data_IF_589113688706
#
_entry.id   IF_589113688706
#
_cell.length_a   1.000
_cell.length_b   1.000
_cell.length_c   1.000
_cell.angle_alpha   90.00
_cell.angle_beta   90.00
_cell.angle_gamma   90.00
#
_symmetry.space_group_name_H-M   'P 1'
#
loop_
_entity.id
_entity.type
_entity.pdbx_description
1 polymer ?
#
# COMPACT_ATOMS: atom_id res chain seq x y z
N UNK A 1 10.48 -1.29 -5.31
CA UNK A 1 8.93 -1.32 -5.01
C UNK A 1 8.86 -2.64 -6.02
N UNK A 2 9.69 -3.28 -7.21
CA UNK A 2 9.11 -4.36 -7.89
C UNK A 2 10.05 -5.72 -6.96
N UNK A 3 10.85 -5.26 -6.63
CA UNK A 3 11.42 -6.48 -5.50
C UNK A 3 10.48 -7.15 -4.81
N UNK A 4 9.86 -5.49 -3.70
CA UNK A 4 8.88 -5.99 -2.60
C UNK A 4 7.48 -6.71 -3.73
N UNK A 5 6.75 -6.30 -4.49
CA UNK A 5 5.59 -6.86 -5.33
C UNK A 5 6.06 -8.51 -5.37
N UNK A 6 7.53 -8.67 -5.67
CA UNK A 6 7.31 -10.22 -6.09
C UNK A 6 7.45 -11.08 -5.14
N UNK A 7 7.85 -11.00 -3.97
CA UNK A 7 7.70 -11.40 -2.62
C UNK A 7 6.07 -11.83 -2.58
N UNK A 8 5.50 -10.88 -2.81
CA UNK A 8 3.83 -11.29 -2.07
C UNK A 8 3.28 -12.65 -2.48
N UNK A 9 3.30 -13.05 -3.33
CA UNK A 9 2.64 -14.68 -3.09
C UNK A 9 3.21 -15.23 -2.45
N UNK A 10 4.76 -15.05 -1.68
CA UNK A 10 5.20 -16.26 -1.19
C UNK A 10 5.05 -15.79 0.33
N UNK A 11 5.22 -14.30 0.79
CA UNK A 11 5.56 -13.59 1.92
C UNK A 11 4.12 -13.93 2.59
N UNK A 12 2.82 -14.24 2.28
CA UNK A 12 1.49 -14.30 3.16
C UNK A 12 0.73 -15.01 2.30
N UNK A 13 -0.46 -15.28 3.27
CA UNK A 13 -0.93 -16.62 3.37
C UNK A 13 -2.50 -16.47 2.97
N UNK A 14 -3.55 -16.11 1.89
CA UNK A 14 -4.21 -15.51 1.40
C UNK A 14 -5.90 -16.08 1.97
N UNK A 15 -6.72 -15.47 2.07
CA UNK A 15 -8.09 -16.38 2.47
C UNK A 15 -9.20 -15.40 1.71
N UNK A 16 -9.54 -16.80 0.59
CA UNK A 16 -11.27 -16.07 0.25
C UNK A 16 -12.17 -15.61 1.43
N UNK A 17 -12.56 -14.34 1.50
CA UNK A 17 -13.77 -14.13 2.38
C UNK A 17 -14.87 -13.64 1.35
N UNK A 18 -15.04 -14.15 0.03
CA UNK A 18 -15.80 -13.82 -0.58
C UNK A 18 -16.54 -12.51 -1.34
N UNK A 19 -17.45 -11.95 -1.77
CA UNK A 19 -17.76 -11.23 -2.52
C UNK A 19 -18.33 -9.59 -1.72
N UNK A 20 -17.73 -8.84 -2.13
CA UNK A 20 -18.46 -7.56 -1.48
C UNK A 20 -18.68 -6.59 -2.69
N UNK A 21 -19.66 -6.64 -3.47
CA UNK A 21 -20.38 -5.60 -4.37
C UNK A 21 -19.79 -6.32 -5.67
N UNK A 22 -18.60 -5.65 -6.34
CA UNK A 22 -17.93 -6.05 -7.54
C UNK A 22 -17.09 -6.26 -7.31
N UNK A 23 -16.64 -6.32 -5.96
CA UNK A 23 -15.20 -6.68 -5.68
C UNK A 23 -15.35 -8.32 -5.06
N UNK A 24 -13.68 -8.80 -4.81
CA UNK A 24 -13.60 -9.88 -4.36
C UNK A 24 -12.90 -9.74 -2.80
N UNK A 25 -13.28 -9.89 -1.90
CA UNK A 25 -12.82 -9.73 -0.82
C UNK A 25 -11.62 -10.87 -0.13
N UNK A 26 -10.43 -10.55 -0.05
CA UNK A 26 -9.26 -11.64 0.66
C UNK A 26 -7.95 -10.99 1.50
N UNK A 27 -8.54 -11.91 2.73
CA UNK A 27 -7.42 -11.41 3.75
C UNK A 27 -6.18 -11.75 3.53
N UNK A 28 -5.11 -11.23 4.05
CA UNK A 28 -4.27 -11.65 3.81
C UNK A 28 -3.62 -11.75 5.64
N UNK A 29 -2.36 -12.81 5.41
CA UNK A 29 -2.02 -12.75 6.73
C UNK A 29 -0.48 -13.17 6.18
N UNK A 30 0.95 -12.91 7.55
CA UNK A 30 2.17 -13.22 7.81
C UNK A 30 2.29 -14.63 7.25
N UNK A 31 2.71 -15.15 6.07
CA UNK A 31 3.52 -16.59 6.21
C UNK A 31 4.59 -17.24 6.91
N UNK A 32 4.15 -17.66 8.11
CA UNK A 32 5.37 -17.97 9.00
C UNK A 32 6.53 -18.62 8.48
N UNK A 33 6.33 -19.60 7.21
CA UNK A 33 7.63 -20.00 6.60
C UNK A 33 8.19 -18.91 5.39
N UNK A 34 7.82 -17.71 5.43
CA UNK A 34 8.68 -16.90 4.50
C UNK A 34 9.70 -16.19 5.44
N UNK A 35 10.88 -15.94 5.07
CA UNK A 35 12.04 -15.32 5.94
C UNK A 35 12.27 -14.07 4.82
N UNK A 36 12.00 -13.22 5.87
CA UNK A 36 12.31 -11.71 5.05
C UNK A 36 13.99 -11.37 5.02
N UNK A 37 14.39 -10.75 4.09
CA UNK A 37 15.81 -10.59 3.97
C UNK A 37 16.38 -9.04 3.97
N UNK A 38 15.62 -8.35 3.76
CA UNK A 38 15.85 -6.91 3.78
C UNK A 38 15.10 -6.32 4.58
N UNK A 39 15.11 -5.08 5.44
CA UNK A 39 14.08 -4.36 6.45
C UNK A 39 12.44 -4.01 6.19
N UNK A 40 12.89 -3.53 4.43
CA UNK A 40 11.82 -3.56 3.88
C UNK A 40 10.79 -4.46 3.93
N UNK A 41 10.90 -5.57 3.53
CA UNK A 41 10.57 -6.93 3.36
C UNK A 41 9.87 -7.44 4.73
N UNK A 42 10.52 -7.39 6.07
CA UNK A 42 10.16 -7.56 7.41
C UNK A 42 8.97 -6.19 7.84
N UNK A 43 9.10 -5.28 7.64
CA UNK A 43 8.18 -4.10 7.55
C UNK A 43 6.63 -4.59 6.70
N UNK A 44 6.99 -5.28 5.23
CA UNK A 44 6.04 -5.35 4.51
C UNK A 44 5.58 -6.91 5.03
N UNK A 45 6.11 -7.94 5.29
CA UNK A 45 5.55 -9.17 6.59
C UNK A 45 5.22 -9.31 7.01
N UNK A 46 5.08 -8.02 8.03
CA UNK A 46 4.22 -8.02 9.09
C UNK A 46 2.78 -7.29 9.43
N UNK A 47 2.68 -6.81 7.94
CA UNK A 47 1.22 -6.37 7.80
C UNK A 47 -0.01 -7.45 7.59
N UNK A 48 -0.92 -7.50 8.20
CA UNK A 48 -2.02 -8.31 8.22
C UNK A 48 -3.14 -7.23 7.75
N UNK A 49 -4.19 -7.62 6.85
CA UNK A 49 -4.98 -6.93 5.91
C UNK A 49 -6.30 -7.79 5.21
N UNK A 50 -6.60 -6.43 4.41
CA UNK A 50 -7.87 -7.15 3.43
C UNK A 50 -7.24 -6.46 2.25
N UNK A 51 -7.49 -7.27 0.69
CA UNK A 51 -7.39 -6.12 -0.54
C UNK A 51 -8.62 -7.12 -0.57
N UNK A 52 -9.04 -6.07 -1.80
CA UNK A 52 -10.48 -6.03 -2.66
C UNK A 52 -10.39 -5.76 -4.32
N UNK A 53 -10.60 -7.21 -4.54
CA UNK A 53 -9.92 -7.13 -6.35
C UNK A 53 -11.23 -7.19 -6.98
N UNK A 54 -10.90 -5.80 -7.75
CA UNK A 54 -12.29 -5.81 -8.85
C UNK A 54 -12.55 -7.16 -9.66
N UNK A 55 -13.36 -7.43 -10.12
CA UNK A 55 -13.93 -8.63 -10.74
C UNK A 55 -13.89 -8.68 -11.83
N UNK A 56 -13.90 -7.60 -12.59
CA UNK A 56 -13.83 -7.10 -14.00
C UNK A 56 -12.61 -7.20 -14.41
N UNK A 57 -11.79 -6.44 -13.83
CA UNK A 57 -10.30 -6.06 -14.71
C UNK A 57 -8.91 -7.07 -13.53
N UNK A 58 -9.56 -7.33 -12.87
CA UNK A 58 -8.77 -7.63 -12.05
C UNK A 58 -7.68 -7.02 -11.47
N UNK A 59 -7.89 -6.09 -10.71
CA UNK A 59 -7.60 -5.14 -10.37
C UNK A 59 -7.84 -4.77 -8.59
N UNK A 60 -6.17 -4.35 -8.07
CA UNK A 60 -6.80 -3.65 -7.03
C UNK A 60 -7.85 -2.50 -6.56
N UNK A 61 -8.93 -2.84 -5.91
CA UNK A 61 -9.60 -1.38 -5.63
C UNK A 61 -9.34 -0.86 -4.65
N UNK A 62 -9.19 -1.97 -3.42
CA UNK A 62 -8.78 -1.20 -2.17
C UNK A 62 -8.01 -2.44 -1.54
N UNK A 63 -7.01 -2.07 -0.53
CA UNK A 63 -5.96 -2.68 0.38
C UNK A 63 -6.09 -1.63 1.86
N UNK A 64 -6.61 -2.53 3.27
CA UNK A 64 -6.24 -2.07 4.31
C UNK A 64 -5.03 -3.04 5.11
N UNK A 65 -4.50 -3.10 5.25
CA UNK A 65 -3.40 -3.30 6.69
C UNK A 65 -3.13 -2.98 7.68
N UNK A 66 -2.93 -3.70 8.47
CA UNK A 66 -2.29 -2.60 10.10
C UNK A 66 -1.29 -3.78 10.50
N UNK A 67 0.16 -3.51 11.20
CA UNK A 67 0.98 -3.82 12.06
C UNK A 67 0.43 -4.42 13.02
N UNK A 68 -0.14 -6.01 13.27
CA UNK A 68 -0.30 -6.45 14.57
C UNK A 68 -0.07 -7.04 15.60
N UNK A 69 2.41 -6.73 15.29
CA UNK A 69 3.00 -6.65 16.19
C UNK A 69 4.13 -5.67 15.52
N UNK A 70 5.23 -5.00 16.46
CA UNK A 70 5.91 -4.35 16.65
C UNK A 70 7.22 -4.75 15.55
N UNK A 71 7.88 -4.23 14.56
CA UNK A 71 9.36 -4.77 13.94
C UNK A 71 10.27 -4.84 13.88
N UNK A 72 10.92 -5.20 15.39
CA UNK A 72 12.33 -4.84 15.82
C UNK A 72 13.32 -5.23 14.78
N UNK A 73 14.24 -4.22 14.54
CA UNK A 73 15.48 -4.76 14.11
C UNK A 73 17.01 -4.83 14.61
N UNK A 74 17.84 -5.87 14.11
CA UNK A 74 18.61 -6.20 15.66
C UNK A 74 18.50 -6.22 16.97
N UNK A 75 17.50 -7.17 17.23
CA UNK A 75 16.67 -7.33 18.27
C UNK A 75 16.52 -6.17 18.89
N UNK A 76 16.24 -4.68 18.62
CA UNK A 76 15.32 -3.66 18.84
C UNK A 76 16.71 -2.58 18.89
N UNK A 77 18.19 -2.95 18.51
CA UNK A 77 19.43 -2.56 19.18
C UNK A 77 19.44 -1.24 18.00
N UNK A 78 18.94 -1.46 16.43
CA UNK A 78 18.83 -0.65 15.37
C UNK A 78 17.47 0.38 15.54
N UNK A 79 16.32 -0.18 15.95
CA UNK A 79 15.49 0.13 15.92
C UNK A 79 14.23 -0.55 16.06
N UNK A 80 12.87 -0.14 15.62
CA UNK A 80 11.51 -0.71 15.57
C UNK A 80 10.67 0.55 14.93
N UNK A 81 9.98 -0.40 14.35
CA UNK A 81 8.12 0.36 13.80
C UNK A 81 7.39 -0.39 15.17
N UNK A 82 6.53 0.61 15.53
CA UNK A 82 5.38 0.50 16.78
C UNK A 82 4.10 -0.62 16.12
N UNK A 83 3.82 -0.93 16.95
CA UNK A 83 2.65 -2.01 16.65
C UNK A 83 1.75 -1.10 16.62
N UNK A 84 0.09 -1.45 15.91
CA UNK A 84 -0.91 -0.60 15.44
C UNK A 84 -0.57 0.15 14.24
N UNK A 85 0.30 0.33 13.41
CA UNK A 85 0.70 1.40 12.22
C UNK A 85 -0.46 1.00 11.01
N UNK A 86 -1.36 1.86 10.49
CA UNK A 86 -2.43 1.39 9.73
C UNK A 86 -1.71 1.98 8.17
N UNK A 87 -2.02 1.15 7.65
CA UNK A 87 -2.01 1.92 5.85
C UNK A 87 -3.50 1.35 4.87
N UNK A 88 -4.08 2.32 4.52
CA UNK A 88 -4.84 2.12 3.61
C UNK A 88 -4.63 2.77 2.12
N UNK A 89 -5.23 2.16 0.93
CA UNK A 89 -5.30 2.65 -0.17
C UNK A 89 -6.83 2.12 -0.97
N UNK A 90 -7.06 3.29 -1.81
CA UNK A 90 -8.03 2.74 -2.45
C UNK A 90 -7.80 3.68 -3.54
N UNK A 91 -8.56 3.08 -4.89
CA UNK A 91 -8.21 3.50 -6.38
C UNK A 91 -9.77 3.46 -7.25
N UNK A 92 -9.65 4.02 -8.28
CA UNK A 92 -10.54 4.37 -8.72
C UNK A 92 -10.51 3.73 -10.39
N UNK A 93 -11.37 2.90 -11.11
CA UNK A 93 -11.31 3.24 -12.18
C UNK A 93 -11.57 3.84 -13.06
N UNK A 94 -11.20 4.70 -13.74
CA UNK A 94 -11.59 6.13 -14.69
C UNK A 94 -11.94 5.52 -15.91
N UNK A 95 -11.52 4.66 -16.91
CA UNK A 95 -11.54 4.08 -18.03
C UNK A 95 -11.45 2.75 -17.89
N UNK A 96 -12.03 1.27 -18.68
CA UNK A 96 -11.41 0.56 -18.90
C UNK A 96 -9.56 0.44 -18.56
N UNK A 97 -8.97 -0.08 -18.04
CA UNK A 97 -7.70 -0.60 -18.13
C UNK A 97 -7.03 0.77 -17.26
N UNK A 98 -7.32 1.80 -17.01
CA UNK A 98 -6.98 3.00 -16.14
C UNK A 98 -7.26 3.29 -15.12
N UNK A 99 -6.61 2.93 -14.31
CA UNK A 99 -6.79 3.00 -12.47
C UNK A 99 -5.65 3.73 -11.87
N UNK A 100 -6.61 4.73 -11.02
CA UNK A 100 -5.62 5.55 -10.06
C UNK A 100 -5.98 5.90 -8.59
N UNK A 101 -4.74 5.97 -7.99
CA UNK A 101 -5.11 5.68 -6.67
C UNK A 101 -5.43 7.59 -6.41
N UNK A 102 -6.77 6.91 -5.39
CA UNK A 102 -7.70 8.57 -5.06
C UNK A 102 -7.48 8.63 -3.92
N UNK A 103 -7.00 7.40 -2.97
CA UNK A 103 -6.71 7.99 -1.38
C UNK A 103 -5.42 6.94 -1.09
N UNK A 104 -4.87 7.64 -0.17
CA UNK A 104 -3.69 6.91 0.72
C UNK A 104 -3.63 7.37 2.11
N UNK A 105 -3.58 6.20 3.10
CA UNK A 105 -3.26 7.00 4.55
C UNK A 105 -2.71 6.25 4.79
N UNK A 106 -1.76 6.68 5.21
CA UNK A 106 -0.44 5.86 6.30
C UNK A 106 -0.33 6.66 7.49
N UNK A 107 -0.60 5.58 8.08
CA UNK A 107 -0.30 6.23 10.26
C UNK A 107 1.26 5.14 10.89
N UNK A 108 1.89 5.19 10.45
CA UNK A 108 3.69 4.91 11.40
C UNK A 108 4.20 5.08 11.86
N UNK A 109 4.48 5.18 13.00
CA UNK A 109 5.32 5.39 14.38
C UNK A 109 6.64 4.09 14.54
N UNK A 110 7.75 4.92 14.36
CA UNK A 110 8.91 4.32 14.38
C UNK A 110 10.12 5.02 15.17
N UNK A 111 10.88 4.11 15.15
CA UNK A 111 12.79 5.08 15.83
C UNK A 111 13.75 3.75 15.92
N UNK A 112 14.48 4.72 14.92
CA UNK A 112 15.48 4.12 14.44
C UNK A 112 16.91 4.72 15.67
N UNK A 113 17.92 4.24 16.22
CA UNK A 113 18.62 4.36 17.57
C UNK A 113 19.73 5.33 16.65
N UNK A 114 20.21 5.29 15.72
CA UNK A 114 20.55 6.58 14.77
C UNK A 114 20.27 7.94 14.96
N UNK A 115 19.12 8.26 16.06
CA UNK A 115 18.68 9.50 16.18
C UNK A 115 17.64 9.90 15.00
N UNK A 116 17.12 8.68 14.65
CA UNK A 116 15.66 9.21 13.71
C UNK A 116 14.49 8.66 14.20
N UNK A 117 13.44 9.35 14.46
CA UNK A 117 12.44 8.66 14.81
C UNK A 117 11.60 8.99 13.20
N UNK A 118 11.06 8.07 13.07
CA UNK A 118 10.06 7.81 11.79
C UNK A 118 8.63 7.74 11.86
N UNK A 119 7.77 9.03 11.90
CA UNK A 119 6.32 8.84 12.01
C UNK A 119 6.21 9.37 10.99
N UNK A 120 5.44 8.42 10.33
CA UNK A 120 4.75 8.69 8.79
C UNK A 120 3.45 8.90 8.87
N UNK A 121 2.73 10.11 8.70
CA UNK A 121 1.33 10.37 9.30
C UNK A 121 0.96 11.13 7.87
N UNK A 122 0.69 10.39 6.90
CA UNK A 122 -0.03 10.68 5.37
C UNK A 122 -1.37 10.20 5.33
N UNK A 123 -2.33 11.52 5.02
CA UNK A 123 -3.67 11.60 4.78
C UNK A 123 -3.71 12.30 2.94
N UNK A 124 -3.83 11.28 2.19
CA UNK A 124 -3.71 12.00 0.90
C UNK A 124 -4.78 11.62 0.10
N UNK A 125 -5.78 12.60 -0.65
CA UNK A 125 -6.77 12.18 -1.43
C UNK A 125 -6.86 13.10 -2.78
N UNK A 126 -7.10 12.49 -3.83
CA UNK A 126 -7.02 12.85 -4.99
C UNK A 126 -8.17 12.58 -6.04
N UNK A 127 -8.71 13.88 -6.47
CA UNK A 127 -10.24 13.67 -6.86
C UNK A 127 -9.89 14.74 -8.47
N UNK A 128 -11.21 14.33 -9.33
CA UNK A 128 -10.80 15.94 -10.65
C UNK A 128 -9.88 15.15 -11.88
N UNK A 129 -9.67 13.77 -11.91
CA UNK A 129 -9.10 13.09 -12.75
C UNK A 129 -9.25 13.04 -14.23
N UNK A 130 -8.65 14.25 -15.06
CA UNK A 130 -8.82 14.63 -16.59
C UNK A 130 -7.81 13.46 -17.37
N UNK A 131 -8.59 12.79 -18.14
CA UNK A 131 -7.28 12.89 -19.38
C UNK A 131 -6.81 13.91 -19.97
N UNK A 132 -5.47 13.38 -20.52
CA UNK A 132 -4.77 14.54 -21.14
C UNK A 132 -4.40 13.66 -22.48
N UNK A 133 -4.05 14.32 -23.63
CA UNK A 133 -3.84 13.52 -25.13
C UNK A 133 -2.19 12.70 -24.91
N UNK A 134 -1.88 11.93 -25.64
CA UNK A 134 -0.87 11.16 -25.05
C UNK A 134 0.61 11.33 -25.49
N UNK A 135 0.36 12.70 -26.42
CA UNK A 135 1.51 13.21 -26.82
C UNK A 135 1.94 14.74 -25.48
N UNK A 136 0.76 14.77 -24.77
CA UNK A 136 1.13 16.31 -24.34
C UNK A 136 2.33 15.46 -23.38
N UNK A 137 2.82 16.74 -23.13
CA UNK A 137 4.46 17.33 -22.13
C UNK A 137 3.95 17.90 -20.72
N UNK A 138 4.80 17.61 -19.80
CA UNK A 138 4.49 17.74 -18.48
C UNK A 138 4.48 19.23 -18.65
N UNK A 139 5.29 19.95 -19.39
CA UNK A 139 4.97 21.56 -19.12
C UNK A 139 3.63 21.93 -19.92
N UNK A 140 2.99 21.34 -20.71
CA UNK A 140 1.60 21.41 -21.22
C UNK A 140 0.60 20.67 -20.08
N UNK A 141 0.90 19.98 -19.82
CA UNK A 141 -0.09 19.29 -18.81
C UNK A 141 -0.02 20.44 -17.41
N UNK A 142 1.07 20.79 -16.72
CA UNK A 142 1.05 21.91 -15.71
C UNK A 142 0.25 23.35 -16.25
N UNK A 143 0.18 24.04 -17.36
CA UNK A 143 -0.44 25.03 -18.02
C UNK A 143 -2.07 24.80 -17.96
N UNK A 144 -2.28 23.34 -18.23
CA UNK A 144 -3.33 22.91 -18.24
C UNK A 144 -4.36 23.10 -16.89
N UNK A 145 -3.59 22.69 -15.72
CA UNK A 145 -3.83 22.13 -14.41
C UNK A 145 -3.25 23.12 -13.51
N UNK A 146 -2.55 24.14 -13.61
CA UNK A 146 -1.71 24.86 -12.73
C UNK A 146 -2.40 26.04 -12.98
N UNK A 147 -3.57 26.53 -13.41
CA UNK A 147 -4.65 27.81 -13.45
C UNK A 147 -5.43 27.94 -12.69
N UNK A 148 -6.05 26.79 -11.50
CA UNK A 148 -6.41 26.37 -10.46
C UNK A 148 -6.29 26.92 -9.07
#
# INVERSE_FOLDING_TARGET
MEELLRIIPDAFIFEDQGKEGESERIAFHPNPGFKPKTYEQRVLHALDGIVFIDLHEKRIARLSGSLETPVKFAYGLIGHVEQGGTTEITRVNLSPGVWKTSAEKIDIDGRLVVLKTINKHQDESRTGFEPVAPDTTFPQALDKFGQK
#
